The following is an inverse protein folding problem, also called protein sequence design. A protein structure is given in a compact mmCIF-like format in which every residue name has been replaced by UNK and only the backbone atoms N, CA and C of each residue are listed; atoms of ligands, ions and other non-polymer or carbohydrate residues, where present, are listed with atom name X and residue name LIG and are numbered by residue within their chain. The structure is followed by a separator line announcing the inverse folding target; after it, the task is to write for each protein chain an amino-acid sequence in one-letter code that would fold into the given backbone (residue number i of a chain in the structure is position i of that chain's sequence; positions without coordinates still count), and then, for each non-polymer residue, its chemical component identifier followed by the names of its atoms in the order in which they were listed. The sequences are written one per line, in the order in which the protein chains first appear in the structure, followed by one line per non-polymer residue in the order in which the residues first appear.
data_IF_961523379450
#
_entry.id   IF_961523379450
#
_cell.length_a   1.000
_cell.length_b   1.000
_cell.length_c   1.000
_cell.angle_alpha   90.00
_cell.angle_beta   90.00
_cell.angle_gamma   90.00
#
_symmetry.space_group_name_H-M   'P 1'
#
loop_
_entity.id
_entity.type
_entity.pdbx_description
1 polymer ?
#
# COMPACT_ATOMS: atom_id res chain seq x y z
N UNK A 1 -9.96 1.95 7.03
CA UNK A 1 -10.24 0.56 7.13
C UNK A 1 -9.93 -0.43 5.59
N UNK A 2 -9.09 -1.18 5.38
CA UNK A 2 -8.58 -1.40 4.17
C UNK A 2 -9.76 -2.00 2.75
N UNK A 3 -10.97 -2.44 3.57
CA UNK A 3 -12.22 -2.87 3.22
C UNK A 3 -12.87 -1.85 2.23
N UNK A 4 -12.56 -0.79 2.10
CA UNK A 4 -12.55 0.79 1.31
C UNK A 4 -11.83 0.07 -0.13
N UNK A 5 -10.89 -0.71 -0.27
CA UNK A 5 -10.23 -1.10 -1.42
C UNK A 5 -10.97 -2.18 -2.08
N UNK A 6 -11.69 -2.68 -2.50
CA UNK A 6 -12.70 -3.81 -2.80
C UNK A 6 -12.88 -3.43 -3.78
N UNK A 7 -11.90 -4.67 -4.90
CA UNK A 7 -11.90 -4.37 -6.75
C UNK A 7 -10.82 -3.15 -6.98
N UNK A 8 -9.73 -3.23 -5.84
CA UNK A 8 -8.68 -2.79 -6.03
C UNK A 8 -7.18 -3.11 -5.76
N UNK A 9 -6.44 -2.68 -6.68
CA UNK A 9 -5.02 -2.87 -6.67
C UNK A 9 -4.26 -2.12 -5.35
N UNK A 10 -3.43 -2.50 -4.41
CA UNK A 10 -2.67 -1.70 -3.75
C UNK A 10 -1.10 -1.85 -4.33
N UNK A 11 -0.15 -1.61 -3.40
CA UNK A 11 1.42 -1.49 -3.53
C UNK A 11 2.22 -1.80 -2.04
N UNK A 12 3.06 -2.26 -2.18
CA UNK A 12 3.44 -3.26 -0.78
C UNK A 12 5.10 -3.43 -1.39
N UNK A 13 5.64 -3.21 -0.20
CA UNK A 13 7.47 -3.62 -0.80
C UNK A 13 7.68 -4.97 -0.47
N UNK A 14 8.02 -5.89 -1.74
CA UNK A 14 8.27 -7.53 -1.46
C UNK A 14 9.25 -7.88 -0.38
N UNK A 15 8.96 -8.90 0.70
CA UNK A 15 9.33 -9.45 1.99
C UNK A 15 8.94 -8.37 3.11
N UNK A 16 8.12 -7.17 2.52
CA UNK A 16 7.69 -6.79 4.14
C UNK A 16 6.97 -7.58 4.98
N UNK A 17 7.10 -7.11 6.05
CA UNK A 17 6.05 -7.87 6.97
C UNK A 17 4.58 -6.82 6.94
N UNK A 18 4.48 -6.06 6.27
CA UNK A 18 3.53 -5.33 6.29
C UNK A 18 2.68 -5.58 4.97
N UNK A 19 3.37 -6.63 4.04
CA UNK A 19 2.58 -7.17 3.33
C UNK A 19 1.74 -8.21 3.57
N UNK A 20 2.74 -9.19 4.33
CA UNK A 20 2.29 -10.32 4.68
C UNK A 20 1.39 -10.23 5.73
N UNK A 21 0.99 -9.14 6.70
CA UNK A 21 -0.35 -9.06 7.40
C UNK A 21 -0.87 -8.43 6.39
N UNK A 22 -1.32 -7.72 5.17
CA UNK A 22 -2.14 -7.10 4.67
C UNK A 22 -2.64 -8.52 3.45
N UNK A 23 -2.19 -9.23 3.03
CA UNK A 23 -2.17 -10.85 2.70
C UNK A 23 -3.15 -11.51 3.24
N UNK A 24 -2.69 -11.88 4.96
CA UNK A 24 -3.20 -12.68 5.88
C UNK A 24 -4.86 -11.79 5.94
N UNK A 25 -5.03 -10.56 6.34
CA UNK A 25 -6.02 -9.92 6.31
C UNK A 25 -6.93 -9.63 5.03
N UNK A 26 -6.51 -10.09 4.11
CA UNK A 26 -7.44 -9.41 2.34
C UNK A 26 -7.88 -10.93 2.47
N UNK A 27 -7.35 -12.55 2.62
CA UNK A 27 -7.67 -13.56 2.99
C UNK A 27 -8.61 -13.79 3.72
N UNK A 28 -8.38 -13.63 5.23
CA UNK A 28 -9.41 -13.81 5.43
C UNK A 28 -10.55 -13.27 5.65
N UNK A 29 -10.56 -12.30 5.43
CA UNK A 29 -11.91 -11.35 5.32
C UNK A 29 -12.80 -11.71 3.76
N UNK A 30 -11.96 -12.48 3.04
CA UNK A 30 -12.13 -12.60 1.28
C UNK A 30 -12.53 -11.31 0.18
N UNK A 31 -11.28 -10.51 0.80
CA UNK A 31 -11.79 -9.11 -0.25
C UNK A 31 -11.44 -9.25 -1.58
N UNK A 32 -11.66 -8.57 -2.22
CA UNK A 32 -10.92 -8.92 -3.55
C UNK A 32 -10.08 -7.39 -4.27
N UNK A 33 -8.95 -7.56 -3.66
CA UNK A 33 -7.83 -6.78 -3.02
C UNK A 33 -6.37 -7.49 -3.74
N UNK A 34 -6.29 -6.63 -4.95
CA UNK A 34 -5.18 -7.58 -5.08
C UNK A 34 -3.31 -6.46 -5.06
N UNK A 35 -2.44 -7.03 -4.74
CA UNK A 35 -1.16 -7.05 -4.12
C UNK A 35 -0.08 -6.70 -4.88
N UNK A 36 0.12 -5.02 -5.55
CA UNK A 36 1.57 -5.55 -6.58
C UNK A 36 2.63 -5.05 -5.95
N UNK A 37 3.53 -5.88 -5.92
CA UNK A 37 4.76 -6.08 -4.83
C UNK A 37 5.78 -5.08 -5.69
N UNK A 38 6.74 -4.20 -4.89
CA UNK A 38 7.77 -3.53 -5.68
C UNK A 38 8.89 -3.43 -4.58
N UNK A 39 10.04 -3.71 -5.49
CA UNK A 39 11.68 -4.28 -4.83
C UNK A 39 11.80 -2.84 -4.03
N UNK A 40 11.32 -1.44 -4.29
CA UNK A 40 11.49 -0.40 -2.77
C UNK A 40 10.33 0.75 -3.17
N UNK A 41 10.51 1.35 -2.14
CA UNK A 41 9.39 2.41 -2.18
C UNK A 41 9.48 3.28 -3.20
N UNK A 42 10.58 3.85 -3.84
CA UNK A 42 10.30 4.75 -5.40
C UNK A 42 9.31 4.08 -6.12
N UNK A 43 9.64 2.71 -6.51
CA UNK A 43 8.59 2.15 -7.50
C UNK A 43 7.12 2.26 -6.99
N UNK A 44 6.89 1.95 -5.43
CA UNK A 44 5.41 1.85 -5.12
C UNK A 44 4.85 3.55 -5.08
N UNK A 45 5.46 4.36 -4.77
CA UNK A 45 5.64 6.14 -4.59
C UNK A 45 4.76 6.61 -5.85
N UNK A 46 5.71 5.96 -7.22
CA UNK A 46 5.79 6.54 -8.65
C UNK A 46 4.66 6.08 -9.33
N UNK A 47 4.11 4.65 -9.09
CA UNK A 47 3.06 4.03 -9.33
C UNK A 47 1.44 4.61 -8.69
N UNK A 48 1.92 4.78 -7.32
CA UNK A 48 0.65 5.78 -6.80
C UNK A 48 0.15 6.92 -7.43
N UNK A 49 1.54 7.68 -7.86
CA UNK A 49 1.22 9.25 -8.70
C UNK A 49 1.21 9.16 -9.35
N UNK A 50 0.84 7.98 -10.51
CA UNK A 50 0.45 7.70 -11.78
C UNK A 50 -0.97 6.87 -11.80
N UNK A 51 -1.72 6.78 -10.76
CA UNK A 51 -2.68 6.23 -10.20
C UNK A 51 -3.11 4.40 -11.31
N UNK A 52 -2.18 4.36 -11.53
CA UNK A 52 -1.74 2.86 -11.34
C UNK A 52 -1.69 1.80 -10.16
N UNK A 53 -1.89 2.25 -8.97
CA UNK A 53 -2.55 1.43 -7.76
C UNK A 53 -3.31 2.51 -6.89
N UNK A 54 -4.08 2.42 -6.01
CA UNK A 54 -5.64 2.87 -5.70
C UNK A 54 -4.60 3.65 -4.10
N UNK A 55 -3.72 2.54 -3.68
CA UNK A 55 -3.28 2.92 -2.44
C UNK A 55 -1.56 2.08 -2.33
N UNK A 56 -0.64 2.43 -1.03
CA UNK A 56 -0.02 1.28 -1.13
C UNK A 56 0.33 1.33 0.85
N UNK A 57 0.63 0.16 1.01
CA UNK A 57 1.44 0.02 2.50
C UNK A 57 2.52 0.66 2.94
N UNK A 58 2.57 1.52 3.96
CA UNK A 58 3.46 2.05 4.75
C UNK A 58 3.48 2.24 5.97
N UNK A 59 4.46 2.36 6.55
CA UNK A 59 4.65 3.29 8.23
C UNK A 59 3.98 3.90 7.97
N UNK A 60 2.86 4.31 9.59
CA UNK A 60 2.02 5.47 9.95
C UNK A 60 3.14 6.56 10.31
N UNK A 61 4.60 6.06 10.88
CA UNK A 61 5.10 7.40 10.80
C UNK A 61 6.11 7.64 9.54
N UNK A 62 6.00 6.99 8.86
CA UNK A 62 6.91 7.39 7.27
C UNK A 62 5.54 8.41 6.62
N UNK A 63 4.60 7.83 6.74
CA UNK A 63 3.24 8.97 6.01
C UNK A 63 3.08 9.86 6.93
N UNK A 64 3.51 10.13 8.37
CA UNK A 64 3.24 11.14 9.13
C UNK A 64 4.47 12.28 8.43
N UNK A 65 5.48 12.08 8.42
CA UNK A 65 6.83 12.81 7.99
C UNK A 65 6.81 13.27 6.78
N UNK A 66 6.13 12.32 6.18
CA UNK A 66 6.25 12.48 4.36
C UNK A 66 4.67 13.80 3.97
N UNK A 67 3.52 13.71 5.10
CA UNK A 67 2.56 14.77 5.37
C UNK A 67 3.09 16.01 5.24
N UNK A 68 4.07 15.95 6.73
CA UNK A 68 4.13 16.97 7.15
C UNK A 68 5.44 18.05 6.06
N UNK A 69 5.95 17.32 5.47
CA UNK A 69 6.96 17.57 4.30
C UNK A 69 6.21 18.64 3.05
N UNK A 70 5.35 17.89 2.73
CA UNK A 70 4.35 18.03 1.55
C UNK A 70 3.57 19.40 1.55
N UNK A 71 3.32 19.69 3.52
CA UNK A 71 2.45 20.88 3.53
C UNK A 71 3.45 21.87 3.98
N UNK A 72 4.69 21.79 3.94
CA UNK A 72 5.81 22.93 3.60
C UNK A 72 5.90 23.65 2.49
#
# INVERSE_FOLDING_TARGET
MIEYLEGKTIGGIAGSQKVDIMAQYIEDKRLDIEIHTYENREGTELDFEKDQIDAYAQDYTIIQASIQLKNK
#
